data_IF_024970458539
#
_entry.id   IF_024970458539
#
_cell.length_a   1.000
_cell.length_b   1.000
_cell.length_c   1.000
_cell.angle_alpha   90.00
_cell.angle_beta   90.00
_cell.angle_gamma   90.00
#
_symmetry.space_group_name_H-M   'P 1'
#
loop_
_entity.id
_entity.type
_entity.pdbx_description
1 polymer ?
#
# COMPACT_ATOMS: atom_id res chain seq x y z
N UNK A 1 -12.04 34.68 -47.37
CA UNK A 1 -11.39 34.68 -46.35
C UNK A 1 -10.50 33.19 -46.27
N UNK A 2 -9.31 33.11 -46.13
CA UNK A 2 -8.34 32.06 -46.60
C UNK A 2 -8.73 30.37 -45.85
N UNK A 3 -9.08 29.70 -46.70
CA UNK A 3 -9.34 28.23 -45.82
C UNK A 3 -8.06 27.57 -44.92
N UNK A 4 -6.75 28.10 -45.67
CA UNK A 4 -5.39 27.79 -44.74
C UNK A 4 -5.53 28.15 -43.07
N UNK A 5 -5.97 29.78 -42.96
CA UNK A 5 -6.02 30.27 -41.83
C UNK A 5 -6.55 29.44 -40.57
N UNK A 6 -8.13 29.27 -41.53
CA UNK A 6 -8.69 28.95 -40.68
C UNK A 6 -8.22 27.17 -40.02
N UNK A 7 -7.96 26.50 -41.26
CA UNK A 7 -7.76 25.18 -40.72
C UNK A 7 -6.27 25.20 -39.61
N UNK A 8 -5.04 26.09 -40.01
CA UNK A 8 -4.12 26.44 -38.75
C UNK A 8 -4.53 26.84 -37.38
N UNK A 9 -5.73 27.90 -37.15
CA UNK A 9 -6.44 27.99 -36.21
C UNK A 9 -7.03 26.86 -35.40
N UNK A 10 -7.65 25.91 -36.57
CA UNK A 10 -8.43 24.53 -35.79
C UNK A 10 -7.47 24.16 -35.35
N UNK A 11 -6.35 23.57 -36.13
CA UNK A 11 -5.12 22.51 -36.06
C UNK A 11 -4.08 23.18 -34.36
N UNK A 12 -4.48 24.15 -34.30
CA UNK A 12 -3.86 24.43 -33.16
C UNK A 12 -4.45 24.13 -31.87
N UNK A 13 -5.71 24.64 -32.01
CA UNK A 13 -6.92 24.42 -30.52
C UNK A 13 -7.04 22.70 -30.94
N UNK A 14 -6.95 21.72 -32.25
CA UNK A 14 -6.76 20.38 -31.28
C UNK A 14 -6.05 19.98 -31.13
N UNK A 15 -4.47 20.61 -31.04
CA UNK A 15 -3.15 20.39 -30.28
C UNK A 15 -3.71 21.10 -29.28
N UNK A 16 -4.27 21.80 -28.45
CA UNK A 16 -3.96 22.32 -27.21
C UNK A 16 -4.89 21.59 -26.56
N UNK A 17 -6.09 20.57 -26.87
CA UNK A 17 -6.89 19.99 -26.42
C UNK A 17 -6.25 18.65 -26.75
N UNK A 18 -5.91 18.26 -27.50
CA UNK A 18 -4.88 16.73 -27.46
C UNK A 18 -4.14 17.03 -26.13
N UNK A 19 -3.01 18.07 -26.16
CA UNK A 19 -1.97 17.75 -25.34
C UNK A 19 -2.58 17.99 -23.68
N UNK A 20 -4.16 19.04 -23.38
CA UNK A 20 -4.99 19.15 -22.01
C UNK A 20 -5.35 17.65 -21.84
N UNK A 21 -5.65 17.32 -22.71
CA UNK A 21 -6.35 15.43 -22.25
C UNK A 21 -5.37 14.63 -21.76
N UNK A 22 -4.02 14.70 -22.52
CA UNK A 22 -3.19 13.74 -22.82
C UNK A 22 -2.59 13.84 -20.88
N UNK A 23 -2.46 15.10 -20.51
CA UNK A 23 -1.40 15.56 -19.14
C UNK A 23 -2.48 15.33 -18.28
N UNK A 24 -4.01 15.24 -18.31
CA UNK A 24 -5.11 14.71 -17.16
C UNK A 24 -4.94 13.23 -17.10
N UNK A 25 -4.90 12.50 -18.43
CA UNK A 25 -4.52 10.91 -18.62
C UNK A 25 -3.46 10.89 -17.53
N UNK A 26 -2.47 11.08 -17.52
CA UNK A 26 -1.07 11.00 -17.63
C UNK A 26 -1.30 10.78 -15.85
N UNK A 27 -2.28 12.12 -15.70
CA UNK A 27 -2.21 12.62 -13.92
C UNK A 27 -2.72 11.55 -13.29
N UNK A 28 -3.97 10.71 -14.16
CA UNK A 28 -4.92 10.16 -13.39
C UNK A 28 -4.08 8.21 -13.70
N UNK A 29 -3.37 7.97 -14.51
CA UNK A 29 -2.63 6.97 -14.69
C UNK A 29 -1.44 6.80 -13.17
N UNK A 30 -0.53 7.99 -13.32
CA UNK A 30 0.29 8.19 -12.29
C UNK A 30 -0.39 7.89 -10.92
N UNK A 31 -1.42 8.58 -10.55
CA UNK A 31 -1.92 7.99 -9.04
C UNK A 31 -2.47 6.69 -8.82
N UNK A 32 -2.53 5.81 -10.42
CA UNK A 32 -3.76 4.27 -10.26
C UNK A 32 -1.76 3.60 -9.94
N UNK A 33 -0.73 4.21 -10.76
CA UNK A 33 0.81 3.76 -10.57
C UNK A 33 0.86 3.57 -8.84
N UNK A 34 1.12 4.34 -8.70
CA UNK A 34 1.34 5.14 -7.31
C UNK A 34 1.32 4.24 -6.51
N UNK A 35 -0.50 4.04 -6.24
CA UNK A 35 -1.17 3.47 -5.95
C UNK A 35 -0.63 1.60 -5.48
N UNK A 36 -0.60 1.65 -6.44
CA UNK A 36 -0.28 -0.21 -6.91
C UNK A 36 1.12 -0.34 -6.27
N UNK A 37 1.93 0.11 -7.01
CA UNK A 37 3.07 0.37 -6.36
C UNK A 37 3.69 -0.02 -4.96
N UNK A 38 2.69 1.50 -4.30
CA UNK A 38 2.65 1.43 -2.88
C UNK A 38 2.14 -0.56 -2.50
N UNK A 39 1.25 -0.67 -2.56
CA UNK A 39 0.38 -1.78 -2.18
C UNK A 39 1.55 -3.30 -1.97
N UNK A 40 2.14 -3.00 -3.54
CA UNK A 40 3.23 -3.76 -3.78
C UNK A 40 4.14 -3.98 -2.93
N UNK A 41 4.89 -2.75 -1.99
CA UNK A 41 6.08 -2.58 -1.66
C UNK A 41 5.53 -3.26 -0.35
N UNK A 42 4.29 -2.83 0.80
CA UNK A 42 3.76 -3.32 1.44
C UNK A 42 3.81 -4.77 1.59
N UNK A 43 3.03 -5.22 1.09
CA UNK A 43 3.30 -7.08 0.63
C UNK A 43 4.40 -7.44 0.26
N UNK A 44 5.61 -7.02 -0.65
CA UNK A 44 6.93 -7.13 -0.34
C UNK A 44 7.80 -7.32 0.88
N UNK A 45 7.73 -6.51 1.34
CA UNK A 45 7.62 -6.28 3.01
C UNK A 45 7.23 -6.86 4.21
N UNK A 46 5.98 -6.99 4.29
CA UNK A 46 5.38 -8.34 5.15
C UNK A 46 5.78 -9.43 4.46
N UNK A 47 6.00 -9.98 3.63
CA UNK A 47 6.19 -11.42 3.17
C UNK A 47 7.64 -11.76 3.55
N UNK A 48 7.98 -10.47 3.38
CA UNK A 48 9.66 -10.48 4.04
C UNK A 48 10.10 -11.09 5.49
N UNK A 49 9.54 -10.30 5.98
CA UNK A 49 8.78 -10.58 7.51
C UNK A 49 8.48 -11.63 8.28
N UNK A 50 7.29 -11.98 7.59
CA UNK A 50 6.89 -13.39 7.58
C UNK A 50 7.60 -14.15 7.41
N UNK A 51 8.01 -14.51 6.43
CA UNK A 51 8.81 -15.57 5.92
C UNK A 51 10.09 -15.35 7.24
N UNK A 52 10.72 -14.60 7.40
CA UNK A 52 11.73 -14.23 8.76
C UNK A 52 11.20 -14.86 10.51
N UNK A 53 10.16 -14.68 10.60
CA UNK A 53 9.09 -14.88 11.22
C UNK A 53 9.02 -16.43 11.49
N UNK A 54 8.45 -17.55 10.36
CA UNK A 54 8.68 -18.54 10.12
C UNK A 54 10.00 -19.11 10.05
N UNK A 55 10.81 -18.74 9.65
CA UNK A 55 12.15 -19.27 10.05
C UNK A 55 12.89 -19.12 11.52
N UNK A 56 12.71 -18.23 12.16
CA UNK A 56 12.97 -18.37 13.25
C UNK A 56 12.38 -18.98 13.82
N UNK A 57 10.59 -18.95 14.05
CA UNK A 57 10.22 -20.07 14.62
C UNK A 57 10.33 -21.45 14.42
N UNK A 58 11.07 -21.48 13.10
CA UNK A 58 11.48 -23.39 13.07
C UNK A 58 12.80 -23.06 14.02
N UNK A 59 13.68 -22.37 13.96
CA UNK A 59 15.21 -22.76 14.42
C UNK A 59 14.51 -22.32 15.93
N UNK A 60 14.23 -21.53 16.62
CA UNK A 60 13.96 -21.73 18.27
C UNK A 60 12.54 -23.15 18.42
N UNK A 61 13.50 -24.08 19.02
CA UNK A 61 12.65 -25.52 19.74
C UNK A 61 11.07 -25.11 20.38
N UNK A 62 10.84 -23.81 20.58
CA UNK A 62 9.29 -23.22 21.19
C UNK A 62 8.84 -22.54 20.24
N UNK A 63 7.40 -23.04 20.37
CA UNK A 63 5.90 -22.36 19.13
C UNK A 63 6.23 -21.10 19.57
N UNK A 64 7.08 -20.37 18.49
CA UNK A 64 6.53 -18.70 18.82
C UNK A 64 5.04 -18.81 17.81
N UNK A 65 4.16 -18.13 18.34
CA UNK A 65 3.13 -18.09 17.81
C UNK A 65 3.33 -17.14 16.71
N UNK A 66 3.98 -17.88 15.13
CA UNK A 66 3.55 -16.77 14.26
C UNK A 66 2.05 -16.45 13.94
N UNK A 67 1.95 -14.76 13.43
CA UNK A 67 0.74 -13.86 13.44
C UNK A 67 0.01 -14.43 11.89
N UNK A 68 -1.16 -14.45 11.39
CA UNK A 68 -1.06 -14.76 10.09
C UNK A 68 -0.67 -13.66 9.00
N UNK A 69 -0.37 -13.58 8.01
CA UNK A 69 0.30 -12.34 7.10
C UNK A 69 -0.53 -10.53 7.00
N UNK A 70 -1.58 -11.36 7.27
CA UNK A 70 -2.69 -10.63 7.76
C UNK A 70 -1.89 -8.94 8.58
N UNK A 71 -1.71 -9.81 9.93
CA UNK A 71 -0.74 -9.31 10.87
C UNK A 71 0.22 -8.10 10.52
N UNK A 72 1.02 -8.54 9.54
CA UNK A 72 2.21 -7.84 9.10
C UNK A 72 1.68 -7.15 8.05
N UNK A 73 0.80 -7.32 7.58
CA UNK A 73 0.44 -5.96 6.25
C UNK A 73 -0.48 -5.08 6.89
N UNK A 74 -0.95 -5.19 7.52
CA UNK A 74 -1.75 -4.00 8.37
C UNK A 74 -0.61 -3.12 8.77
N UNK A 75 0.47 -4.21 10.22
CA UNK A 75 1.59 -3.14 10.50
C UNK A 75 2.64 -2.39 9.93
N UNK A 76 2.94 -3.20 8.48
CA UNK A 76 3.42 -1.76 7.37
C UNK A 76 3.01 -1.50 6.65
N UNK A 77 1.87 -1.39 6.25
CA UNK A 77 0.65 -0.26 5.98
C UNK A 77 0.62 0.99 7.09
N UNK A 78 0.54 0.68 8.09
CA UNK A 78 0.61 2.08 8.94
C UNK A 78 1.93 2.18 9.07
N UNK A 79 3.18 1.74 9.26
CA UNK A 79 4.55 2.19 9.27
C UNK A 79 4.79 3.36 8.22
N UNK A 80 4.69 2.16 6.75
CA UNK A 80 4.78 3.13 5.44
C UNK A 80 3.90 4.67 5.26
N UNK A 81 2.32 4.51 5.66
CA UNK A 81 1.59 5.71 5.77
C UNK A 81 2.37 6.06 6.80
N UNK A 82 2.79 6.14 7.95
CA UNK A 82 3.71 7.22 8.82
C UNK A 82 4.89 7.82 8.26
N UNK A 83 5.71 6.94 7.57
CA UNK A 83 6.99 7.60 6.83
C UNK A 83 6.65 8.77 5.51
N UNK A 84 5.22 8.27 4.78
CA UNK A 84 5.18 9.17 3.83
C UNK A 84 4.20 10.14 4.15
N UNK A 85 3.67 10.28 5.15
CA UNK A 85 3.09 11.49 5.65
C UNK A 85 4.70 12.30 6.67
N UNK A 86 5.52 11.90 6.78
CA UNK A 86 6.73 12.44 7.60
C UNK A 86 6.71 12.88 8.65
N UNK A 87 5.97 11.51 9.73
CA UNK A 87 5.43 11.53 11.01
C UNK A 87 5.62 10.89 11.69
N UNK A 88 7.20 10.18 11.81
CA UNK A 88 7.53 8.67 11.93
C UNK A 88 8.15 9.20 13.59
N UNK A 89 7.60 9.54 14.39
CA UNK A 89 7.72 10.10 15.58
C UNK A 89 7.83 8.88 16.46
N UNK A 90 8.00 9.02 17.64
CA UNK A 90 8.29 7.71 18.54
C UNK A 90 6.99 7.66 19.16
N UNK A 91 6.18 8.52 19.50
CA UNK A 91 4.91 8.81 20.20
C UNK A 91 3.48 8.14 18.82
N UNK A 92 4.01 8.30 17.92
CA UNK A 92 3.12 7.67 16.56
C UNK A 92 3.67 6.70 16.48
N UNK A 93 4.73 5.79 16.38
CA UNK A 93 5.06 4.52 16.40
C UNK A 93 4.29 3.86 17.83
N UNK A 94 4.57 4.52 18.85
CA UNK A 94 3.96 3.60 20.07
C UNK A 94 2.38 3.48 19.59
N UNK A 95 1.59 4.36 19.21
CA UNK A 95 0.08 4.88 18.82
C UNK A 95 0.08 3.71 17.90
N UNK A 96 0.76 3.16 16.85
CA UNK A 96 0.60 2.02 15.81
C UNK A 96 0.78 0.63 16.36
N UNK A 97 1.87 0.56 17.23
CA UNK A 97 2.08 -0.22 18.26
C UNK A 97 0.54 -0.73 19.10
N UNK A 98 0.28 0.09 19.59
CA UNK A 98 -0.97 0.16 20.95
C UNK A 98 -2.01 -0.53 19.60
N UNK A 99 -2.43 -0.09 18.53
CA UNK A 99 -3.56 -0.06 17.67
C UNK A 99 -3.26 -1.68 16.67
N UNK A 100 -1.95 -2.32 16.54
CA UNK A 100 -1.83 -3.07 16.40
C UNK A 100 -1.63 -4.19 17.31
N UNK A 101 -1.36 -4.03 18.82
CA UNK A 101 -2.23 -4.91 19.53
C UNK A 101 -3.21 -5.31 19.47
N UNK A 102 -4.74 -4.38 19.41
CA UNK A 102 -5.81 -4.67 19.26
C UNK A 102 -6.43 -5.40 18.22
N UNK A 103 -5.28 -4.95 17.42
CA UNK A 103 -5.42 -6.39 15.66
C UNK A 103 -4.93 -7.05 15.80
N UNK A 104 -3.97 -7.35 16.86
CA UNK A 104 -3.61 -8.77 16.72
C UNK A 104 -4.66 -9.71 17.46
N UNK A 105 -4.70 -9.26 18.06
CA UNK A 105 -5.60 -9.97 19.11
C UNK A 105 -7.07 -10.06 18.86
N UNK A 106 -7.44 -9.35 18.03
CA UNK A 106 -9.13 -10.40 17.21
C UNK A 106 -8.16 -11.22 15.64
N UNK A 107 -7.60 -10.89 15.27
CA UNK A 107 -6.94 -11.60 14.17
C UNK A 107 -6.66 -13.25 14.69
N UNK A 108 -5.42 -13.19 15.83
CA UNK A 108 -5.86 -14.54 16.91
C UNK A 108 -7.06 -15.09 17.51
N UNK A 109 -7.95 -14.17 17.77
CA UNK A 109 -9.21 -14.97 18.08
C UNK A 109 -9.91 -15.62 17.03
N UNK A 110 -9.89 -14.50 15.95
CA UNK A 110 -10.52 -15.37 14.30
C UNK A 110 -9.80 -16.63 13.68
N UNK A 111 -8.49 -16.47 13.94
CA UNK A 111 -7.80 -17.84 13.48
C UNK A 111 -8.33 -18.76 14.25
N UNK A 112 -8.04 -18.78 16.01
CA UNK A 112 -8.58 -19.98 16.59
C UNK A 112 -9.88 -20.62 16.42
N UNK A 113 -10.18 -19.51 16.33
CA UNK A 113 -11.90 -19.85 15.97
C UNK A 113 -12.44 -20.32 14.95
N UNK A 114 -12.00 -20.05 14.00
CA UNK A 114 -11.25 -21.34 12.44
C UNK A 114 -11.07 -22.74 12.54
N UNK A 115 -9.99 -22.71 13.51
CA UNK A 115 -9.24 -23.76 13.80
C UNK A 115 -10.17 -24.38 14.47
N UNK A 116 -10.57 -24.26 15.90
CA UNK A 116 -11.98 -25.03 16.16
C UNK A 116 -13.17 -25.93 15.61
N UNK A 117 -13.18 -24.80 14.43
CA UNK A 117 -14.65 -25.55 14.07
C UNK A 117 -14.34 -26.33 12.60
N UNK A 118 -12.71 -26.79 12.51
CA UNK A 118 -12.50 -27.36 11.39
C UNK A 118 -11.87 -28.39 12.03
#
# INVERSE_FOLDING_TARGET
MDAGLTAAVFGLVGAMIGSVSSIATMVVQSRYRDKRDRTKQILDVSLAEYSAHLELAKADRAPRAVLPITAYVHNNAQLLDALEAGDLTPDRITRIMRKNGDFFRAVQETDQAQRKAT
#
